data_IF_311259167158
#
_entry.id   IF_311259167158
#
_cell.length_a   1.000
_cell.length_b   1.000
_cell.length_c   1.000
_cell.angle_alpha   90.00
_cell.angle_beta   90.00
_cell.angle_gamma   90.00
#
_symmetry.space_group_name_H-M   'P 1'
#
loop_
_entity.id
_entity.type
_entity.pdbx_description
1 polymer ?
#
# COMPACT_ATOMS: atom_id res chain seq x y z
N UNK A 1 -16.02 -10.65 -31.18
CA UNK A 1 -16.96 -10.63 -30.61
C UNK A 1 -16.97 -11.40 -29.19
N UNK A 2 -17.27 -11.32 -28.01
CA UNK A 2 -17.13 -11.97 -27.34
C UNK A 2 -18.61 -12.74 -27.15
N UNK A 3 -18.38 -14.06 -26.97
CA UNK A 3 -19.56 -14.78 -26.87
C UNK A 3 -20.39 -15.37 -25.81
N UNK A 4 -21.65 -15.48 -25.65
CA UNK A 4 -22.79 -15.25 -24.79
C UNK A 4 -22.40 -16.03 -23.52
N UNK A 5 -21.14 -17.22 -24.23
CA UNK A 5 -20.64 -18.12 -22.79
C UNK A 5 -19.34 -17.42 -22.06
N UNK A 6 -18.37 -16.22 -23.12
CA UNK A 6 -17.63 -15.74 -22.40
C UNK A 6 -18.42 -14.70 -21.54
N UNK A 7 -19.22 -13.64 -21.86
CA UNK A 7 -20.14 -12.53 -21.37
C UNK A 7 -20.77 -13.47 -20.00
N UNK A 8 -21.09 -14.93 -19.82
CA UNK A 8 -21.42 -15.50 -18.90
C UNK A 8 -20.69 -15.40 -17.74
N UNK A 9 -19.32 -16.09 -18.60
CA UNK A 9 -18.55 -16.16 -17.22
C UNK A 9 -17.64 -15.14 -16.67
N UNK A 10 -17.26 -14.17 -17.71
CA UNK A 10 -16.76 -12.79 -17.04
C UNK A 10 -17.49 -11.89 -16.17
N UNK A 11 -19.16 -12.01 -15.89
CA UNK A 11 -19.69 -11.35 -15.53
C UNK A 11 -19.99 -12.15 -14.26
N UNK A 12 -19.90 -13.39 -14.26
CA UNK A 12 -20.03 -13.82 -12.86
C UNK A 12 -18.74 -14.10 -12.13
N UNK A 13 -17.53 -14.11 -12.65
CA UNK A 13 -16.20 -14.28 -12.21
C UNK A 13 -16.53 -12.78 -11.49
N UNK A 14 -16.46 -11.48 -12.23
CA UNK A 14 -16.15 -10.32 -11.92
C UNK A 14 -16.98 -10.07 -11.15
N UNK A 15 -18.47 -10.53 -10.72
CA UNK A 15 -19.12 -10.09 -9.91
C UNK A 15 -18.87 -11.15 -8.60
N UNK A 16 -18.19 -11.80 -9.02
CA UNK A 16 -17.79 -12.55 -7.29
C UNK A 16 -16.45 -11.71 -7.10
N UNK A 17 -15.87 -11.10 -7.47
CA UNK A 17 -14.10 -10.30 -7.25
C UNK A 17 -15.06 -9.44 -6.49
N UNK A 18 -16.09 -8.90 -7.25
CA UNK A 18 -16.51 -7.15 -6.35
C UNK A 18 -17.20 -8.04 -4.89
N UNK A 19 -18.22 -8.99 -4.98
CA UNK A 19 -18.92 -9.44 -3.90
C UNK A 19 -17.73 -9.61 -2.94
N UNK A 20 -16.50 -9.99 -2.88
CA UNK A 20 -15.59 -10.50 -1.97
C UNK A 20 -15.25 -9.22 -1.53
N UNK A 21 -14.91 -8.45 -2.50
CA UNK A 21 -14.44 -6.40 -1.88
C UNK A 21 -15.34 -6.23 -1.19
N UNK A 22 -16.72 -6.20 -1.72
CA UNK A 22 -18.11 -5.12 -0.44
C UNK A 22 -18.25 -6.22 0.26
N UNK A 23 -17.53 -7.29 0.83
CA UNK A 23 -17.66 -8.05 1.92
C UNK A 23 -16.67 -7.77 3.07
N UNK A 24 -15.60 -7.79 2.32
CA UNK A 24 -14.24 -7.59 3.29
C UNK A 24 -13.92 -6.31 3.41
N UNK A 25 -13.90 -5.61 2.85
CA UNK A 25 -14.03 -4.36 3.10
C UNK A 25 -14.61 -3.42 4.20
N UNK A 26 -15.83 -3.91 4.37
CA UNK A 26 -16.59 -3.32 5.94
C UNK A 26 -15.76 -3.86 7.00
N UNK A 27 -15.52 -5.21 6.67
CA UNK A 27 -15.06 -5.88 8.04
C UNK A 27 -13.69 -5.61 8.41
N UNK A 28 -12.58 -4.97 7.13
CA UNK A 28 -11.20 -4.61 7.50
C UNK A 28 -11.63 -2.90 8.06
N UNK A 29 -12.60 -2.17 7.42
CA UNK A 29 -12.72 -0.86 8.18
C UNK A 29 -13.26 -1.29 10.04
N UNK A 30 -14.13 -1.91 10.16
CA UNK A 30 -14.84 -2.16 11.59
C UNK A 30 -13.59 -2.71 12.10
N UNK A 31 -12.59 -3.64 11.94
CA UNK A 31 -11.41 -4.23 12.58
C UNK A 31 -10.84 -3.25 13.11
N UNK A 32 -10.08 -2.31 11.83
CA UNK A 32 -9.23 -0.91 12.16
C UNK A 32 -9.98 -0.17 13.03
N UNK A 33 -11.14 0.03 12.99
CA UNK A 33 -11.56 0.94 13.93
C UNK A 33 -11.92 0.48 15.51
N UNK A 34 -12.16 -0.40 15.52
CA UNK A 34 -11.91 -1.22 16.70
C UNK A 34 -10.74 -1.22 17.76
N UNK A 35 -9.39 -0.89 16.50
CA UNK A 35 -7.83 -0.91 17.74
C UNK A 35 -7.67 0.30 17.38
N UNK A 36 -8.31 1.19 16.66
CA UNK A 36 -7.64 2.99 16.76
C UNK A 36 -8.82 3.56 17.52
N UNK A 37 -9.74 3.45 18.12
CA UNK A 37 -10.84 4.29 18.50
C UNK A 37 -10.30 5.16 19.75
N UNK A 38 -9.81 4.20 20.63
CA UNK A 38 -9.22 4.74 22.16
C UNK A 38 -8.66 5.73 21.68
N UNK A 39 -7.29 6.07 20.77
CA UNK A 39 -6.45 7.00 20.74
C UNK A 39 -7.04 8.07 19.75
N UNK A 40 -8.50 7.51 18.86
CA UNK A 40 -9.40 8.30 18.53
C UNK A 40 -9.52 9.37 19.41
N UNK A 41 -10.40 8.78 20.55
CA UNK A 41 -11.28 9.63 21.57
C UNK A 41 -10.31 10.38 22.62
N UNK A 42 -9.06 10.06 22.42
CA UNK A 42 -8.23 10.39 23.48
C UNK A 42 -7.85 11.93 23.08
N UNK A 43 -7.28 11.78 21.67
CA UNK A 43 -6.92 12.95 21.13
C UNK A 43 -8.08 14.09 20.57
N UNK A 44 -9.55 13.63 20.60
CA UNK A 44 -10.58 14.71 20.65
C UNK A 44 -10.31 14.87 18.80
N UNK A 45 -10.05 14.15 17.83
CA UNK A 45 -10.02 13.90 16.76
C UNK A 45 -11.13 14.31 16.16
N UNK A 46 -11.37 15.62 15.09
CA UNK A 46 -12.43 15.54 14.49
C UNK A 46 -13.50 14.77 13.69
N UNK A 47 -14.36 14.70 13.21
CA UNK A 47 -15.33 13.92 12.63
C UNK A 47 -14.63 13.76 11.42
N UNK A 48 -14.78 14.79 10.75
CA UNK A 48 -14.51 14.97 9.16
C UNK A 48 -13.03 14.60 8.64
N UNK A 49 -11.53 14.78 9.53
CA UNK A 49 -10.54 13.92 9.70
C UNK A 49 -10.39 12.33 9.76
N UNK A 50 -11.67 12.06 10.41
CA UNK A 50 -11.18 10.96 10.54
C UNK A 50 -12.36 10.34 9.71
N UNK A 51 -13.48 10.41 9.03
CA UNK A 51 -13.92 10.04 7.23
C UNK A 51 -12.80 9.94 6.83
N UNK A 52 -12.32 10.85 6.54
CA UNK A 52 -10.80 11.08 5.67
C UNK A 52 -10.13 10.10 5.56
N UNK A 53 -9.14 10.00 7.03
CA UNK A 53 -8.25 8.63 7.74
C UNK A 53 -9.54 7.11 7.11
N UNK A 54 -10.35 7.14 7.21
CA UNK A 54 -10.54 5.85 6.83
C UNK A 54 -11.69 5.79 5.06
N UNK A 55 -11.29 7.15 4.49
CA UNK A 55 -11.37 6.80 3.27
C UNK A 55 -10.16 6.69 2.56
N UNK A 56 -9.09 6.72 2.79
CA UNK A 56 -7.42 6.83 2.28
C UNK A 56 -7.62 5.31 2.92
N UNK A 57 -7.53 4.89 4.17
CA UNK A 57 -7.52 3.04 4.49
C UNK A 57 -8.37 2.54 3.61
N UNK A 58 -9.17 2.63 3.41
CA UNK A 58 -10.15 1.95 2.44
C UNK A 58 -9.25 1.47 0.77
N UNK A 59 -9.18 2.79 0.46
CA UNK A 59 -8.60 2.45 -0.93
C UNK A 59 -7.21 2.09 -0.83
N UNK A 60 -6.09 2.20 0.34
CA UNK A 60 -4.99 0.95 0.41
C UNK A 60 -5.70 -0.21 0.78
N UNK A 61 -6.65 -0.34 1.59
CA UNK A 61 -7.09 -1.75 1.95
C UNK A 61 -7.25 -2.08 0.73
N UNK A 62 -8.19 -1.94 -0.09
CA UNK A 62 -8.48 -2.61 -1.71
C UNK A 62 -7.54 -3.23 -2.16
N UNK A 63 -6.68 -1.79 -2.82
CA UNK A 63 -5.66 -1.95 -3.01
C UNK A 63 -4.25 -2.99 -3.47
N UNK A 64 -4.79 -3.61 -1.45
CA UNK A 64 -3.80 -4.35 -1.35
C UNK A 64 -4.30 -5.79 -1.30
N UNK A 65 -5.88 -5.81 -1.52
CA UNK A 65 -6.63 -7.00 -1.55
C UNK A 65 -6.74 -7.27 -2.79
N UNK A 66 -6.59 -6.28 -3.80
CA UNK A 66 -7.24 -7.25 -5.37
C UNK A 66 -6.24 -8.17 -5.41
N UNK A 67 -5.12 -8.82 -5.52
CA UNK A 67 -4.31 -9.75 -5.78
C UNK A 67 -5.06 -10.77 -5.72
N UNK A 68 -5.14 -10.99 -4.01
CA UNK A 68 -6.04 -12.16 -2.93
C UNK A 68 -7.40 -12.17 -3.60
N UNK A 69 -8.07 -11.30 -3.81
CA UNK A 69 -9.38 -11.20 -4.23
C UNK A 69 -9.51 -12.05 -5.31
N UNK A 70 -9.07 -11.66 -6.53
CA UNK A 70 -8.76 -12.23 -8.06
C UNK A 70 -8.51 -13.31 -7.87
N UNK A 71 -7.67 -14.00 -6.97
CA UNK A 71 -7.42 -15.06 -7.23
C UNK A 71 -8.56 -16.36 -6.37
N UNK A 72 -9.02 -15.42 -4.90
CA UNK A 72 -9.94 -16.38 -4.46
C UNK A 72 -11.32 -16.45 -5.31
N UNK A 73 -11.48 -15.30 -6.15
CA UNK A 73 -12.75 -15.54 -7.10
C UNK A 73 -12.85 -16.14 -8.59
N UNK A 74 -11.69 -16.80 -8.91
CA UNK A 74 -11.43 -17.72 -9.98
C UNK A 74 -11.55 -18.86 -9.24
N UNK A 75 -10.98 -19.31 -7.94
CA UNK A 75 -11.16 -20.11 -7.55
C UNK A 75 -12.82 -20.71 -7.15
N UNK A 76 -13.04 -19.67 -6.49
CA UNK A 76 -14.69 -19.95 -5.67
C UNK A 76 -15.85 -20.04 -7.10
N UNK A 77 -15.71 -18.71 -8.34
CA UNK A 77 -16.37 -19.40 -9.01
C UNK A 77 -16.24 -20.76 -10.36
N UNK A 78 -15.27 -21.04 -10.37
CA UNK A 78 -14.87 -22.02 -11.30
C UNK A 78 -14.95 -23.56 -10.15
N UNK A 79 -14.71 -23.79 -8.85
CA UNK A 79 -15.48 -24.33 -8.02
C UNK A 79 -16.72 -24.75 -8.14
N UNK A 80 -17.47 -23.58 -8.34
CA UNK A 80 -19.37 -23.31 -8.16
C UNK A 80 -19.68 -23.96 -9.95
N UNK A 81 -18.56 -23.54 -10.97
CA UNK A 81 -19.07 -24.02 -11.80
C UNK A 81 -18.85 -25.81 -12.07
N UNK A 82 -17.95 -26.32 -11.63
CA UNK A 82 -17.46 -27.51 -11.19
C UNK A 82 -18.50 -28.42 -10.66
N UNK A 83 -19.18 -27.96 -9.58
CA UNK A 83 -20.37 -28.39 -9.03
C UNK A 83 -21.62 -28.60 -9.48
N UNK A 84 -21.68 -27.51 -10.44
CA UNK A 84 -22.83 -27.72 -10.85
C UNK A 84 -22.76 -28.35 -12.30
N UNK A 85 -21.70 -29.45 -12.57
CA UNK A 85 -21.51 -29.99 -13.95
C UNK A 85 -21.10 -29.05 -15.13
N UNK A 86 -21.34 -27.86 -14.75
CA UNK A 86 -21.47 -26.87 -16.11
C UNK A 86 -19.80 -26.62 -17.03
N UNK A 87 -19.01 -27.12 -16.01
CA UNK A 87 -17.73 -26.91 -16.76
C UNK A 87 -17.81 -28.63 -17.98
N UNK A 88 -17.84 -29.79 -17.26
CA UNK A 88 -18.17 -30.92 -18.42
C UNK A 88 -19.15 -30.51 -19.46
N UNK A 89 -20.31 -29.83 -18.87
CA UNK A 89 -21.03 -29.96 -19.92
C UNK A 89 -20.59 -28.60 -21.15
N UNK A 90 -20.11 -27.61 -20.84
CA UNK A 90 -18.93 -27.05 -22.07
C UNK A 90 -18.00 -27.74 -22.88
N UNK A 91 -17.23 -28.73 -22.13
CA UNK A 91 -16.21 -29.04 -22.88
C UNK A 91 -16.78 -30.15 -23.47
N UNK A 92 -17.83 -31.04 -23.18
CA UNK A 92 -18.82 -31.58 -23.94
C UNK A 92 -19.63 -31.46 -25.36
N UNK A 93 -19.91 -30.12 -25.06
CA UNK A 93 -20.60 -29.69 -26.03
C UNK A 93 -19.23 -28.75 -27.24
N UNK A 94 -18.09 -29.28 -26.94
CA UNK A 94 -16.69 -28.85 -28.16
C UNK A 94 -16.24 -27.61 -27.80
N UNK A 95 -16.56 -27.14 -27.24
CA UNK A 95 -15.75 -26.05 -26.11
C UNK A 95 -14.19 -26.45 -26.24
N UNK A 96 -13.04 -26.00 -26.78
CA UNK A 96 -12.26 -26.07 -26.60
C UNK A 96 -11.32 -25.74 -24.92
N UNK A 97 -10.87 -26.06 -24.40
CA UNK A 97 -9.99 -25.24 -22.84
C UNK A 97 -9.64 -24.40 -22.89
N UNK A 98 -8.98 -24.27 -24.14
CA UNK A 98 -8.39 -22.56 -24.46
C UNK A 98 -9.71 -21.63 -24.14
N UNK A 99 -10.38 -22.22 -25.12
CA UNK A 99 -11.63 -21.06 -24.99
C UNK A 99 -12.38 -20.75 -23.91
N UNK A 100 -12.95 -22.02 -23.02
CA UNK A 100 -12.56 -21.72 -21.75
C UNK A 100 -12.23 -20.39 -20.87
N UNK A 101 -10.70 -20.81 -20.84
CA UNK A 101 -9.89 -20.32 -19.97
C UNK A 101 -10.30 -18.70 -20.56
N UNK A 102 -10.46 -18.47 -22.00
CA UNK A 102 -10.12 -17.10 -22.30
C UNK A 102 -11.08 -15.82 -21.21
N UNK A 103 -12.60 -15.91 -21.25
CA UNK A 103 -12.68 -15.03 -20.14
C UNK A 103 -12.21 -14.95 -19.24
N UNK A 104 -11.46 -15.57 -18.19
CA UNK A 104 -11.33 -15.55 -17.03
C UNK A 104 -9.57 -14.86 -17.30
N UNK A 105 -8.90 -14.93 -18.29
CA UNK A 105 -7.81 -14.19 -19.22
C UNK A 105 -8.61 -12.54 -19.09
N UNK A 106 -9.42 -12.50 -19.80
CA UNK A 106 -9.80 -10.89 -19.81
C UNK A 106 -9.98 -10.75 -18.40
N UNK A 107 -10.70 -11.14 -17.84
CA UNK A 107 -11.38 -10.40 -16.58
C UNK A 107 -10.16 -9.51 -15.63
N UNK A 108 -9.12 -10.97 -15.47
CA UNK A 108 -7.92 -11.04 -15.01
C UNK A 108 -6.86 -9.50 -15.79
N UNK A 109 -6.85 -9.40 -17.00
CA UNK A 109 -6.61 -8.25 -17.73
C UNK A 109 -7.27 -7.35 -16.90
N UNK A 110 -8.18 -7.22 -17.19
CA UNK A 110 -9.09 -5.91 -16.61
C UNK A 110 -9.12 -5.41 -15.35
N UNK A 111 -8.94 -6.90 -14.41
CA UNK A 111 -8.96 -5.94 -12.67
C UNK A 111 -7.02 -5.81 -12.84
N UNK A 112 -6.02 -6.35 -13.61
CA UNK A 112 -4.89 -6.11 -13.15
C UNK A 112 -4.83 -4.79 -13.77
N UNK A 113 -4.93 -4.21 -14.70
CA UNK A 113 -5.16 -3.10 -15.67
C UNK A 113 -5.98 -2.00 -14.35
N UNK A 114 -6.83 -2.29 -13.82
CA UNK A 114 -7.75 -1.05 -12.73
C UNK A 114 -6.11 -1.25 -11.68
N UNK A 115 -6.05 -2.57 -11.17
CA UNK A 115 -5.03 -2.35 -9.91
C UNK A 115 -3.74 -1.78 -10.26
N UNK A 116 -3.11 -1.76 -11.85
CA UNK A 116 -2.28 -0.80 -12.20
C UNK A 116 -2.69 0.55 -11.69
N UNK A 117 -3.49 1.07 -12.33
CA UNK A 117 -3.92 2.68 -12.14
C UNK A 117 -3.91 3.03 -10.94
N UNK A 118 -5.01 1.71 -9.97
CA UNK A 118 -4.93 2.19 -8.52
C UNK A 118 -3.49 2.47 -7.86
N UNK A 119 -2.59 1.28 -8.13
CA UNK A 119 -1.12 1.67 -7.51
C UNK A 119 -0.69 3.08 -7.90
N UNK A 120 -0.61 3.19 -9.13
CA UNK A 120 -0.17 4.23 -9.58
C UNK A 120 -0.64 5.78 -9.01
N UNK A 121 -1.63 5.92 -9.00
CA UNK A 121 -2.59 6.91 -8.75
C UNK A 121 -3.43 7.30 -7.41
N UNK A 122 -3.65 6.18 -7.11
CA UNK A 122 -4.48 6.45 -5.88
C UNK A 122 -4.05 5.76 -4.71
N UNK A 123 -3.50 4.70 -4.86
CA UNK A 123 -2.51 4.00 -3.24
C UNK A 123 -1.62 5.16 -3.07
N UNK A 124 -0.79 5.20 -3.72
CA UNK A 124 0.28 6.66 -3.17
C UNK A 124 -0.25 7.89 -2.65
N UNK A 125 -1.05 8.05 -2.73
CA UNK A 125 -2.03 9.19 -2.34
C UNK A 125 -3.00 8.52 -1.01
N UNK A 126 -3.34 7.90 -0.86
CA UNK A 126 -3.96 7.62 0.03
C UNK A 126 -3.30 6.82 1.49
N UNK A 127 -2.12 6.42 0.53
CA UNK A 127 -1.17 5.87 1.57
C UNK A 127 -0.65 6.82 2.75
N UNK A 128 -0.14 8.06 1.63
CA UNK A 128 0.14 9.37 2.25
C UNK A 128 -0.55 9.63 3.41
N UNK A 129 -1.57 9.88 3.25
CA UNK A 129 -3.24 10.45 3.99
C UNK A 129 -3.41 9.61 5.03
N UNK A 130 -3.59 8.69 4.48
CA UNK A 130 -3.37 7.36 6.05
C UNK A 130 -2.54 7.09 7.11
N UNK A 131 -0.91 7.39 6.47
CA UNK A 131 0.33 7.86 7.06
C UNK A 131 0.27 8.70 8.40
N UNK A 132 0.31 10.40 7.10
CA UNK A 132 -0.12 11.15 8.09
C UNK A 132 -0.49 11.43 9.01
N UNK A 133 -1.92 10.56 9.02
CA UNK A 133 -2.85 10.68 10.29
C UNK A 133 -2.09 10.22 11.34
N UNK A 134 -1.70 8.84 10.74
CA UNK A 134 -1.45 7.72 11.84
C UNK A 134 -0.29 8.35 12.84
N UNK A 135 1.05 9.03 11.78
CA UNK A 135 1.74 9.98 12.52
C UNK A 135 1.47 11.13 13.80
N UNK A 136 0.21 11.72 13.12
CA UNK A 136 -0.11 13.11 13.89
C UNK A 136 -0.78 12.69 15.13
N UNK A 137 -1.99 12.16 15.11
CA UNK A 137 -3.28 11.57 16.35
C UNK A 137 -2.85 9.81 16.61
N UNK A 138 -2.10 9.08 16.07
CA UNK A 138 -2.26 8.03 16.72
C UNK A 138 -0.71 6.95 17.07
N UNK A 139 0.40 8.07 16.85
CA UNK A 139 1.57 7.98 17.16
C UNK A 139 2.00 9.07 17.95
N UNK A 140 1.53 9.89 19.34
CA UNK A 140 1.32 11.22 19.79
C UNK A 140 3.20 10.71 20.34
N UNK A 141 4.16 11.66 19.61
CA UNK A 141 5.60 11.59 20.02
C UNK A 141 6.40 10.78 19.37
N UNK A 142 5.74 10.63 17.68
CA UNK A 142 7.28 9.70 17.62
C UNK A 142 7.29 10.26 16.16
N UNK A 143 6.68 11.61 15.99
CA UNK A 143 7.54 12.72 15.04
C UNK A 143 9.12 12.80 15.01
N UNK A 144 9.58 13.04 15.96
CA UNK A 144 10.29 12.62 16.33
C UNK A 144 11.75 11.15 16.58
N UNK A 145 11.34 10.42 15.42
CA UNK A 145 12.14 8.98 15.52
C UNK A 145 13.94 9.49 15.35
N UNK A 146 14.45 9.14 16.44
CA UNK A 146 15.91 9.33 16.14
C UNK A 146 16.07 8.22 15.12
N UNK A 147 17.00 9.11 14.16
CA UNK A 147 17.35 8.46 12.85
C UNK A 147 18.59 7.79 13.16
N UNK A 148 18.82 6.39 12.93
CA UNK A 148 19.87 5.54 13.03
C UNK A 148 20.48 5.33 11.85
N UNK A 149 21.78 5.35 11.22
CA UNK A 149 22.53 5.26 9.84
C UNK A 149 22.08 6.54 9.04
N UNK A 150 22.02 7.88 9.62
CA UNK A 150 21.49 9.03 8.46
C UNK A 150 22.55 9.05 7.85
N UNK A 151 22.61 8.81 6.52
CA UNK A 151 23.47 9.19 4.93
C UNK A 151 22.75 10.32 4.47
N UNK A 152 23.61 11.48 4.14
CA UNK A 152 22.40 12.43 3.59
C UNK A 152 23.59 13.21 2.56
N UNK A 153 23.36 13.56 1.23
CA UNK A 153 23.96 14.29 0.41
C UNK A 153 23.46 15.92 0.81
N UNK A 154 23.99 17.07 0.72
CA UNK A 154 23.97 18.23 1.53
C UNK A 154 24.07 19.33 0.24
N UNK A 155 25.17 18.83 -0.67
CA UNK A 155 25.57 19.55 -2.00
C UNK A 155 26.18 18.62 -2.93
N UNK A 156 26.28 19.04 -4.40
CA UNK A 156 26.87 18.25 -5.13
C UNK A 156 28.10 17.86 -4.81
N UNK A 157 28.58 18.21 -3.62
CA UNK A 157 30.00 17.49 -3.07
C UNK A 157 30.33 17.04 -2.10
N UNK A 158 29.52 16.69 -0.94
CA UNK A 158 29.33 17.14 0.34
C UNK A 158 28.49 16.30 0.52
N UNK A 159 28.85 15.26 1.81
CA UNK A 159 27.96 14.62 2.31
C UNK A 159 28.38 13.74 3.76
N UNK A 160 27.14 13.90 4.49
CA UNK A 160 26.98 13.78 5.99
C UNK A 160 26.85 12.45 6.17
N UNK A 161 27.46 11.71 7.52
CA UNK A 161 26.97 10.66 7.92
C UNK A 161 26.97 10.65 9.57
N UNK A 162 25.62 10.17 9.83
CA UNK A 162 25.77 10.09 11.15
C UNK A 162 24.85 8.38 12.02
N UNK A 163 25.58 8.22 12.68
CA UNK A 163 25.31 6.55 13.25
C UNK A 163 23.92 6.88 14.21
N UNK A 164 23.44 7.89 14.96
CA UNK A 164 22.74 7.93 15.33
C UNK A 164 21.99 9.44 15.31
N UNK A 165 20.92 10.12 14.97
CA UNK A 165 20.58 11.23 15.27
C UNK A 165 19.77 11.23 16.07
N UNK A 166 19.46 12.29 17.35
CA UNK A 166 18.33 12.33 17.87
C UNK A 166 17.80 13.94 17.59
N UNK A 167 16.57 13.75 16.53
CA UNK A 167 15.83 15.03 16.40
C UNK A 167 15.34 16.25 17.62
N UNK A 168 14.88 15.59 18.86
CA UNK A 168 14.55 16.32 19.94
C UNK A 168 15.86 16.98 20.59
N UNK A 169 17.27 16.49 20.32
CA UNK A 169 17.82 17.06 21.36
C UNK A 169 18.88 18.49 19.92
N UNK A 170 18.13 17.67 18.36
CA UNK A 170 19.02 17.87 17.24
C UNK A 170 20.18 17.64 17.89
N UNK A 171 20.69 15.99 17.83
CA UNK A 171 22.22 16.13 18.60
C UNK A 171 22.52 15.00 17.87
N UNK A 172 23.38 14.52 17.01
CA UNK A 172 24.31 13.37 16.12
C UNK A 172 25.39 12.87 16.81
N UNK A 173 25.42 11.59 16.60
CA UNK A 173 26.54 10.79 17.39
C UNK A 173 27.48 10.30 15.91
N UNK A 174 28.58 10.08 16.21
CA UNK A 174 29.55 9.88 15.53
C UNK A 174 29.46 10.41 13.66
N UNK A 175 29.45 11.57 13.78
CA UNK A 175 29.27 12.40 12.83
C UNK A 175 30.37 12.24 12.04
N UNK A 176 29.91 12.59 10.63
CA UNK A 176 31.21 12.24 9.57
C UNK A 176 30.97 13.50 8.43
N UNK A 177 31.60 14.47 8.07
CA UNK A 177 31.58 14.90 6.85
C UNK A 177 32.42 14.74 5.80
N UNK A 178 32.12 14.33 4.73
CA UNK A 178 32.98 14.14 3.46
C UNK A 178 32.65 15.11 2.40
N UNK A 179 33.99 15.30 1.82
CA UNK A 179 33.74 16.22 0.68
C UNK A 179 34.39 15.91 -0.22
N UNK A 180 33.90 15.78 -1.80
CA UNK A 180 34.32 14.59 -2.99
C UNK A 180 34.62 15.87 -3.86
N UNK A 181 35.93 15.47 -4.81
CA UNK A 181 36.33 16.62 -5.79
C UNK A 181 36.26 15.86 -7.33
N UNK A 182 34.82 15.09 -7.91
CA UNK A 182 34.81 14.16 -8.28
C UNK A 182 35.04 12.82 -7.76
N UNK A 183 35.77 12.22 -8.33
CA UNK A 183 35.47 11.04 -7.50
C UNK A 183 36.42 10.85 -6.12
N UNK A 184 37.06 11.54 -5.83
CA UNK A 184 38.41 11.64 -4.97
C UNK A 184 37.68 12.34 -3.81
N UNK A 185 38.25 11.89 -2.32
CA UNK A 185 37.54 12.23 -1.37
C UNK A 185 38.66 13.14 -1.15
N UNK A 186 38.59 14.49 -0.99
CA UNK A 186 39.62 15.66 -0.50
C UNK A 186 39.53 15.83 1.04
N UNK A 187 38.48 16.05 1.90
CA UNK A 187 38.16 16.21 2.71
C UNK A 187 37.46 15.48 3.84
N UNK A 188 37.95 15.31 4.96
CA UNK A 188 36.91 14.04 6.14
C UNK A 188 37.11 15.00 7.39
N UNK A 189 36.14 15.31 7.63
CA UNK A 189 36.03 16.04 9.14
C UNK A 189 35.02 14.83 10.03
N UNK A 190 35.67 14.26 11.00
CA UNK A 190 34.74 12.90 12.07
C UNK A 190 35.01 13.92 13.58
N UNK A 191 33.78 13.58 13.83
CA UNK A 191 32.67 13.91 15.73
C UNK A 191 32.31 12.83 16.23
N UNK A 192 32.55 12.51 17.00
CA UNK A 192 31.92 12.05 18.30
C UNK A 192 30.52 12.31 18.43
N UNK A 193 30.10 13.19 18.45
CA UNK A 193 29.07 13.98 18.54
C UNK A 193 28.79 15.61 18.12
N UNK A 194 27.67 15.86 17.27
CA UNK A 194 27.78 17.12 17.00
C UNK A 194 26.15 17.68 17.79
N UNK A 195 26.16 18.92 17.86
CA UNK A 195 24.89 19.10 18.27
C UNK A 195 24.33 20.81 17.76
N UNK A 196 22.94 21.11 17.41
CA UNK A 196 22.93 22.13 16.98
C UNK A 196 22.69 23.56 18.05
N UNK A 197 23.24 24.58 18.27
CA UNK A 197 23.00 25.35 18.30
C UNK A 197 22.32 26.40 17.94
N UNK A 198 21.07 27.15 18.46
CA UNK A 198 20.54 28.00 17.61
C UNK A 198 20.89 29.22 18.06
N UNK A 199 21.75 30.17 17.04
CA UNK A 199 22.54 31.80 17.23
C UNK A 199 20.96 32.22 18.08
N UNK A 200 20.74 33.07 19.20
CA UNK A 200 20.59 33.98 20.34
C UNK A 200 20.45 35.25 18.94
#
# INVERSE_FOLDING_TARGET
>A
MLSILDRYILKKYLGTFILLLLLFIPIGIIVHLAEKIDKILENEVPFPIVAKYFLDFTIYFADLLFPLFLFLSVIWFTSKLANNTEVIAFLSSGVSYYRFLRPYMIGATIVCLVALASGMYFAPTASKGFNEFKYEYLKKGKKDRDQTNVFRQINDNDYIYASYFNVKEKSGNNFTLEHFEGNEMTYKLTASQIRYHAKD
#
